data_IF_613938045797
#
_entry.id   IF_613938045797
#
_cell.length_a   1.000
_cell.length_b   1.000
_cell.length_c   1.000
_cell.angle_alpha   90.00
_cell.angle_beta   90.00
_cell.angle_gamma   90.00
#
_symmetry.space_group_name_H-M   'P 1'
#
loop_
_entity.id
_entity.type
_entity.pdbx_description
1 polymer ?
#
# COMPACT_ATOMS: atom_id res chain seq x y z
N UNK A 1 -23.33 27.90 -7.89
CA UNK A 1 -23.34 29.51 -8.45
C UNK A 1 -23.03 29.85 -9.57
N UNK A 2 -22.98 30.70 -10.33
CA UNK A 2 -21.78 31.48 -11.02
C UNK A 2 -21.41 32.39 -10.20
N UNK A 3 -19.86 32.49 -10.08
CA UNK A 3 -19.67 33.54 -8.89
C UNK A 3 -20.05 35.02 -9.07
N UNK A 4 -20.29 35.25 -9.66
CA UNK A 4 -20.92 36.74 -10.30
C UNK A 4 -22.20 36.91 -9.58
N UNK A 5 -23.30 36.10 -8.95
CA UNK A 5 -24.30 36.27 -8.19
C UNK A 5 -23.82 35.92 -6.69
N UNK A 6 -23.07 35.91 -6.22
CA UNK A 6 -22.14 36.07 -4.98
C UNK A 6 -21.30 36.66 -4.18
N UNK A 7 -20.89 37.57 -5.53
CA UNK A 7 -19.73 38.55 -5.93
C UNK A 7 -21.13 39.78 -5.75
N UNK A 8 -22.16 39.76 -6.37
CA UNK A 8 -23.51 41.07 -5.92
C UNK A 8 -23.63 41.03 -5.28
N UNK A 9 -24.02 39.88 -5.19
CA UNK A 9 -24.82 39.50 -3.38
C UNK A 9 -24.29 40.13 -2.41
N UNK A 10 -22.80 39.81 -2.21
CA UNK A 10 -22.04 40.44 -1.13
C UNK A 10 -21.94 42.41 -1.50
N UNK A 11 -21.67 42.41 -2.37
CA UNK A 11 -21.74 44.05 -2.55
C UNK A 11 -22.64 44.73 -2.21
N UNK A 12 -24.17 44.17 -2.48
CA UNK A 12 -25.66 44.80 -1.94
C UNK A 12 -25.13 44.79 -0.02
N UNK A 13 -25.21 43.35 0.32
CA UNK A 13 -25.15 43.89 1.67
C UNK A 13 -23.79 44.65 2.45
N UNK A 14 -22.75 44.89 1.47
CA UNK A 14 -22.22 45.85 2.43
C UNK A 14 -22.35 47.23 2.02
N UNK A 15 -23.51 47.57 0.89
CA UNK A 15 -23.53 48.97 0.68
C UNK A 15 -24.96 48.67 1.51
N UNK A 16 -25.86 47.82 2.20
CA UNK A 16 -26.79 47.85 3.37
C UNK A 16 -26.21 47.94 4.54
N UNK A 17 -24.69 47.90 5.03
CA UNK A 17 -24.32 48.02 6.21
C UNK A 17 -23.38 49.19 6.21
N UNK A 18 -23.04 49.93 5.19
CA UNK A 18 -22.59 51.23 5.07
C UNK A 18 -23.78 52.54 5.02
N UNK A 19 -24.94 51.58 4.66
CA UNK A 19 -26.40 52.93 4.84
C UNK A 19 -26.58 52.62 6.38
N UNK A 20 -26.82 51.49 7.14
CA UNK A 20 -27.09 51.20 8.26
C UNK A 20 -26.14 52.34 9.14
N UNK A 21 -24.37 52.27 9.02
CA UNK A 21 -23.50 53.01 10.06
C UNK A 21 -23.93 54.42 9.46
N UNK A 22 -24.62 54.57 8.12
CA UNK A 22 -24.70 56.15 7.71
C UNK A 22 -25.69 57.15 8.42
N UNK A 23 -26.67 56.27 8.66
CA UNK A 23 -28.24 56.33 9.24
C UNK A 23 -27.86 56.84 10.96
N UNK A 24 -28.32 58.36 11.30
CA UNK A 24 -28.92 58.82 13.16
C UNK A 24 -29.79 58.31 13.16
N UNK A 25 -30.96 58.00 12.04
CA UNK A 25 -31.96 58.11 12.70
C UNK A 25 -32.13 56.63 12.98
N UNK A 26 -33.18 56.47 14.21
CA UNK A 26 -33.32 55.20 14.94
C UNK A 26 -34.29 54.84 14.17
N UNK A 27 -35.04 54.84 13.56
CA UNK A 27 -36.21 54.12 13.07
C UNK A 27 -35.81 53.35 11.36
N UNK A 28 -35.16 54.10 10.67
CA UNK A 28 -34.00 53.88 9.54
C UNK A 28 -33.20 53.12 10.05
N UNK A 29 -32.53 53.45 11.35
CA UNK A 29 -31.56 52.35 11.41
C UNK A 29 -32.26 50.52 11.92
N UNK A 30 -33.03 50.77 12.23
CA UNK A 30 -33.89 49.36 12.79
C UNK A 30 -34.46 48.69 11.41
N UNK A 31 -34.97 49.57 10.27
CA UNK A 31 -35.53 48.95 9.41
C UNK A 31 -34.08 47.85 8.56
N UNK A 32 -33.28 49.39 8.28
CA UNK A 32 -31.75 48.40 7.51
C UNK A 32 -31.35 47.45 8.39
N UNK A 33 -31.24 47.42 9.87
CA UNK A 33 -30.53 46.26 10.32
C UNK A 33 -31.88 45.13 10.30
N UNK A 34 -32.86 45.28 10.21
CA UNK A 34 -33.69 43.86 10.40
C UNK A 34 -33.49 43.49 8.57
N UNK A 35 -33.48 44.15 7.66
CA UNK A 35 -33.28 43.53 6.45
C UNK A 35 -31.66 43.08 5.99
N UNK A 36 -30.93 43.92 6.78
CA UNK A 36 -29.04 43.15 6.73
C UNK A 36 -29.50 41.97 7.52
N UNK A 37 -29.91 41.33 8.57
CA UNK A 37 -29.63 40.71 9.01
C UNK A 37 -30.66 39.32 8.53
N UNK A 38 -31.82 39.97 7.81
CA UNK A 38 -32.63 38.86 6.84
C UNK A 38 -31.82 38.46 5.85
N UNK A 39 -30.99 39.53 5.28
CA UNK A 39 -29.94 38.83 4.20
C UNK A 39 -28.68 38.19 4.20
N UNK A 40 -28.72 38.52 5.39
CA UNK A 40 -27.37 37.22 5.94
C UNK A 40 -28.23 36.15 5.92
N UNK A 41 -29.00 35.64 6.90
CA UNK A 41 -29.48 34.67 7.03
C UNK A 41 -29.87 33.58 5.87
N UNK A 42 -30.60 34.75 5.40
CA UNK A 42 -30.83 33.80 4.01
C UNK A 42 -29.93 33.59 3.09
N UNK A 43 -28.78 34.13 3.27
CA UNK A 43 -27.25 33.78 2.37
C UNK A 43 -27.04 32.94 2.90
N UNK A 44 -27.23 32.61 4.61
CA UNK A 44 -26.25 31.31 5.28
C UNK A 44 -27.14 29.99 4.77
N UNK A 45 -28.40 30.12 4.77
CA UNK A 45 -29.49 29.31 4.67
C UNK A 45 -29.31 28.40 3.58
N UNK A 46 -29.43 29.19 2.49
CA UNK A 46 -28.90 29.11 1.21
C UNK A 46 -27.40 28.46 1.15
N UNK A 47 -26.57 28.94 1.46
CA UNK A 47 -25.05 28.35 1.65
C UNK A 47 -25.31 27.21 2.00
N UNK A 48 -26.18 26.82 3.15
CA UNK A 48 -26.51 25.18 3.81
C UNK A 48 -27.26 24.24 3.17
N UNK A 49 -27.62 25.20 1.81
CA UNK A 49 -28.66 23.67 0.23
C UNK A 49 -27.37 23.35 -0.03
N UNK A 50 -27.41 21.91 -0.41
CA UNK A 50 -26.04 20.74 -0.58
C UNK A 50 -25.97 21.56 -2.27
N UNK A 51 -24.41 22.12 -2.61
CA UNK A 51 -24.70 22.36 -4.02
C UNK A 51 -25.11 20.75 -4.61
N UNK A 52 -25.73 20.90 -5.53
CA UNK A 52 -25.48 19.72 -6.48
C UNK A 52 -24.47 20.32 -7.54
N UNK A 53 -23.34 20.09 -7.09
CA UNK A 53 -22.22 19.76 -7.94
C UNK A 53 -22.01 17.93 -7.84
N UNK A 54 -22.96 17.20 -7.75
CA UNK A 54 -23.16 15.62 -7.83
C UNK A 54 -22.57 15.62 -9.47
N UNK A 55 -20.97 15.22 -9.80
CA UNK A 55 -21.03 14.85 -11.31
C UNK A 55 -21.05 13.14 -10.82
N UNK A 56 -22.00 12.91 -9.75
CA UNK A 56 -22.25 11.06 -10.01
C UNK A 56 -22.34 10.58 -11.21
N UNK A 57 -21.86 9.28 -11.70
CA UNK A 57 -21.94 8.37 -13.29
C UNK A 57 -22.85 6.97 -12.10
N UNK A 58 -23.57 6.46 -13.00
CA UNK A 58 -23.83 5.30 -12.58
C UNK A 58 -23.23 4.06 -13.59
N UNK A 59 -22.47 3.23 -13.24
CA UNK A 59 -21.85 2.51 -13.67
C UNK A 59 -22.67 1.00 -13.91
N UNK A 60 -22.96 0.74 -15.05
CA UNK A 60 -23.80 0.40 -15.81
C UNK A 60 -22.93 -1.60 -15.45
N UNK A 61 -23.72 -2.54 -16.34
CA UNK A 61 -22.76 -3.74 -16.19
C UNK A 61 -21.66 -3.90 -17.40
N UNK A 62 -20.83 -4.37 -17.00
CA UNK A 62 -19.97 -4.96 -18.19
C UNK A 62 -20.57 -5.97 -19.28
N UNK A 63 -20.65 -5.11 -20.48
CA UNK A 63 -21.19 -6.83 -21.48
C UNK A 63 -19.52 -7.12 -22.16
N UNK A 64 -20.17 -8.31 -22.24
CA UNK A 64 -18.63 -8.45 -23.19
C UNK A 64 -19.09 -8.87 -24.39
N UNK A 65 -18.05 -8.36 -25.14
CA UNK A 65 -17.94 -8.15 -26.80
C UNK A 65 -16.63 -9.19 -27.23
N UNK A 66 -16.77 -9.89 -28.19
CA UNK A 66 -15.88 -10.66 -29.13
C UNK A 66 -14.01 -10.52 -29.03
N UNK A 67 -14.18 -9.39 -29.23
CA UNK A 67 -12.75 -8.89 -28.40
C UNK A 67 -12.13 -8.17 -27.31
N UNK A 68 -13.52 -8.05 -26.32
CA UNK A 68 -13.44 -7.50 -25.10
C UNK A 68 -14.12 -6.96 -24.54
N UNK A 69 -14.43 -5.96 -23.79
CA UNK A 69 -15.05 -5.73 -22.83
C UNK A 69 -15.72 -4.03 -23.19
N UNK A 70 -17.21 -3.84 -23.02
CA UNK A 70 -17.97 -2.39 -22.84
C UNK A 70 -18.78 -2.49 -21.55
N UNK A 71 -18.11 -0.99 -21.03
CA UNK A 71 -18.73 -0.38 -20.11
C UNK A 71 -19.99 0.89 -20.06
N UNK A 72 -20.92 0.89 -19.98
CA UNK A 72 -21.97 1.28 -20.16
C UNK A 72 -21.99 2.14 -18.94
N UNK A 73 -21.81 4.01 -18.96
CA UNK A 73 -21.90 4.57 -17.42
C UNK A 73 -23.02 5.89 -17.98
N UNK A 74 -23.81 5.58 -16.98
CA UNK A 74 -25.09 7.03 -17.25
C UNK A 74 -24.51 7.81 -16.31
N UNK A 75 -24.62 8.81 -16.94
CA UNK A 75 -24.14 10.26 -16.38
C UNK A 75 -25.40 10.61 -15.92
N UNK A 76 -25.70 10.85 -14.38
CA UNK A 76 -26.67 11.59 -13.61
C UNK A 76 -26.97 12.94 -14.05
N UNK A 77 -28.44 13.04 -14.26
CA UNK A 77 -28.98 14.29 -14.85
C UNK A 77 -28.63 15.42 -13.59
N UNK A 78 -28.52 17.10 -13.89
CA UNK A 78 -28.63 17.52 -12.70
C UNK A 78 -29.71 17.59 -12.49
N UNK A 79 -30.71 17.74 -11.23
CA UNK A 79 -31.85 18.46 -10.67
C UNK A 79 -31.78 19.62 -10.62
N UNK A 80 -33.20 20.46 -10.67
CA UNK A 80 -33.27 21.74 -10.26
C UNK A 80 -33.64 21.99 -9.29
N UNK A 81 -34.09 23.01 -9.02
CA UNK A 81 -34.25 23.23 -7.49
C UNK A 81 -35.66 23.14 -6.89
N UNK A 82 -36.72 22.81 -7.63
CA UNK A 82 -37.94 21.83 -7.59
C UNK A 82 -38.03 19.93 -7.75
N UNK A 83 -36.58 19.52 -7.84
CA UNK A 83 -37.09 18.20 -8.17
C UNK A 83 -37.10 17.87 -9.55
N UNK A 84 -37.05 19.10 -10.67
CA UNK A 84 -36.90 18.20 -11.93
C UNK A 84 -35.93 18.05 -12.88
N UNK A 85 -35.46 17.14 -13.47
CA UNK A 85 -34.13 16.83 -13.88
C UNK A 85 -34.12 17.70 -15.32
N UNK A 86 -32.88 18.14 -15.53
CA UNK A 86 -32.44 19.40 -16.56
C UNK A 86 -31.97 18.84 -17.30
N UNK A 87 -32.36 18.69 -18.52
CA UNK A 87 -31.91 18.08 -19.84
C UNK A 87 -30.63 18.37 -20.47
N UNK A 88 -30.12 17.28 -20.52
CA UNK A 88 -28.26 17.26 -20.40
C UNK A 88 -28.14 17.61 -21.90
N UNK A 89 -27.10 18.75 -22.19
CA UNK A 89 -26.75 19.10 -23.51
C UNK A 89 -25.46 18.24 -23.74
N UNK A 90 -25.64 17.61 -24.95
CA UNK A 90 -24.54 17.40 -25.58
C UNK A 90 -23.04 17.87 -24.39
N UNK A 91 -22.69 19.12 -25.10
CA UNK A 91 -21.46 19.69 -24.87
C UNK A 91 -21.39 19.55 -23.09
N UNK A 92 -22.05 19.27 -22.40
CA UNK A 92 -22.12 19.25 -20.92
C UNK A 92 -21.73 17.10 -20.99
N UNK A 93 -22.23 16.57 -21.34
CA UNK A 93 -21.95 15.17 -21.80
C UNK A 93 -20.76 14.87 -22.33
N UNK A 94 -19.83 15.86 -23.06
CA UNK A 94 -19.07 15.72 -23.91
C UNK A 94 -17.53 16.12 -22.70
N UNK A 95 -18.18 17.63 -22.06
CA UNK A 95 -16.90 17.86 -20.62
C UNK A 95 -16.56 16.72 -19.65
N UNK A 96 -17.78 15.78 -19.62
CA UNK A 96 -17.65 14.99 -18.65
C UNK A 96 -17.23 13.77 -18.91
N UNK A 97 -17.19 13.30 -20.22
CA UNK A 97 -16.05 12.03 -20.76
C UNK A 97 -14.99 12.63 -20.66
N UNK A 98 -14.27 14.26 -21.48
CA UNK A 98 -12.97 14.14 -20.90
C UNK A 98 -12.16 13.91 -19.87
N UNK A 99 -13.20 14.60 -18.74
CA UNK A 99 -12.76 14.51 -17.03
C UNK A 99 -12.87 13.30 -17.02
N UNK A 100 -13.55 11.85 -17.33
CA UNK A 100 -13.51 10.86 -17.42
C UNK A 100 -12.64 10.46 -17.84
N UNK A 101 -12.36 10.65 -19.40
CA UNK A 101 -11.03 9.84 -19.90
C UNK A 101 -9.65 10.37 -19.36
N UNK A 102 -9.42 11.71 -19.08
CA UNK A 102 -8.08 12.30 -18.37
C UNK A 102 -7.62 11.73 -16.83
N UNK A 103 -8.71 10.77 -16.14
CA UNK A 103 -8.63 10.69 -14.94
C UNK A 103 -8.27 8.71 -15.17
N UNK A 104 -9.45 8.34 -16.21
CA UNK A 104 -9.04 6.92 -16.39
C UNK A 104 -7.74 6.33 -16.79
N UNK A 105 -7.18 7.14 -17.75
CA UNK A 105 -5.47 6.74 -18.18
C UNK A 105 -5.93 5.68 -18.44
N UNK A 106 -6.25 5.57 -19.30
CA UNK A 106 -6.29 3.99 -20.26
C UNK A 106 -6.09 3.87 -21.36
N UNK A 107 -6.22 5.02 -21.55
CA UNK A 107 -5.65 5.51 -23.29
C UNK A 107 -4.52 4.57 -24.14
N UNK A 108 -3.60 4.46 -23.32
CA UNK A 108 -2.19 3.63 -23.62
C UNK A 108 -2.52 1.97 -24.16
N UNK A 109 -3.71 1.58 -23.51
CA UNK A 109 -4.31 0.25 -23.58
C UNK A 109 -5.10 0.27 -24.61
N UNK A 110 -5.54 1.29 -25.68
CA UNK A 110 -6.39 1.06 -26.97
C UNK A 110 -8.18 1.33 -26.26
N UNK A 111 -8.53 1.98 -24.91
CA UNK A 111 -9.88 2.12 -24.64
C UNK A 111 -10.36 3.18 -25.78
N UNK A 112 -11.38 2.77 -26.16
CA UNK A 112 -12.49 4.29 -26.80
C UNK A 112 -13.31 4.64 -26.31
N UNK A 113 -14.08 5.98 -26.09
CA UNK A 113 -15.02 6.45 -25.49
C UNK A 113 -15.80 6.95 -26.34
N UNK A 114 -16.99 7.22 -26.04
CA UNK A 114 -18.09 8.04 -26.57
C UNK A 114 -19.11 8.43 -25.77
N UNK A 115 -19.95 9.62 -26.18
CA UNK A 115 -21.29 10.00 -25.88
C UNK A 115 -22.35 9.49 -26.44
N UNK A 116 -23.23 9.51 -26.27
CA UNK A 116 -24.63 9.35 -26.49
C UNK A 116 -25.63 9.93 -25.61
N UNK A 117 -26.27 10.81 -26.03
CA UNK A 117 -28.01 11.34 -25.41
C UNK A 117 -28.81 9.94 -25.28
N UNK A 118 -29.32 10.28 -24.30
CA UNK A 118 -29.81 11.33 -23.64
C UNK A 118 -28.71 11.30 -22.50
N UNK A 119 -27.99 10.23 -21.99
CA UNK A 119 -27.08 10.55 -20.65
C UNK A 119 -26.13 8.98 -20.69
N UNK A 120 -25.80 8.59 -21.63
CA UNK A 120 -25.06 7.24 -21.78
C UNK A 120 -23.19 7.81 -22.67
N UNK A 121 -22.87 7.26 -21.07
CA UNK A 121 -20.99 7.23 -22.29
C UNK A 121 -20.64 5.46 -22.09
N UNK A 122 -20.48 4.81 -23.10
CA UNK A 122 -19.90 3.91 -23.66
C UNK A 122 -18.35 4.39 -23.52
N UNK A 123 -17.68 3.02 -22.56
CA UNK A 123 -16.40 3.04 -22.72
C UNK A 123 -16.18 1.48 -23.11
N UNK A 124 -15.46 1.57 -24.46
CA UNK A 124 -15.18 0.46 -25.20
C UNK A 124 -13.54 -0.02 -24.94
N UNK A 125 -13.70 -1.62 -24.26
CA UNK A 125 -11.99 -2.04 -24.20
C UNK A 125 -11.77 -3.23 -24.27
N UNK A 126 -11.19 -2.88 -26.12
CA UNK A 126 -10.90 -4.13 -26.88
C UNK A 126 -9.78 -4.56 -26.04
N UNK A 127 -9.28 -6.05 -26.20
CA UNK A 127 -8.23 -6.41 -25.50
C UNK A 127 -8.22 -6.71 -23.62
N UNK A 128 -9.05 -5.89 -23.51
CA UNK A 128 -8.96 -6.44 -21.97
C UNK A 128 -9.48 -7.62 -20.89
N UNK A 129 -8.66 -7.87 -20.09
CA UNK A 129 -9.05 -9.14 -19.05
C UNK A 129 -10.40 -8.80 -18.41
N UNK A 130 -10.65 -9.85 -18.24
CA UNK A 130 -12.29 -9.70 -17.27
C UNK A 130 -11.59 -8.88 -15.91
N UNK A 131 -11.13 -9.00 -15.17
CA UNK A 131 -10.55 -8.21 -14.02
C UNK A 131 -10.01 -7.29 -14.05
N UNK A 132 -9.20 -6.80 -15.49
CA UNK A 132 -8.83 -5.78 -15.64
C UNK A 132 -10.46 -4.70 -15.99
N UNK A 133 -11.23 -5.18 -16.83
CA UNK A 133 -12.82 -4.04 -16.56
C UNK A 133 -13.21 -4.51 -15.32
N UNK A 134 -13.60 -4.92 -14.60
CA UNK A 134 -14.03 -5.05 -13.37
C UNK A 134 -13.37 -3.82 -12.40
N UNK A 135 -11.99 -3.60 -12.43
CA UNK A 135 -10.76 -2.92 -12.02
C UNK A 135 -11.73 -1.63 -12.62
N UNK A 136 -11.61 -1.28 -14.11
CA UNK A 136 -12.18 -0.11 -14.08
C UNK A 136 -13.34 0.25 -13.96
N UNK A 137 -14.74 -0.62 -14.09
CA UNK A 137 -15.78 -0.24 -13.16
C UNK A 137 -15.55 0.11 -11.88
N UNK A 138 -14.52 -0.83 -11.19
CA UNK A 138 -14.59 -0.08 -9.65
C UNK A 138 -13.86 1.32 -9.30
N UNK A 139 -13.03 1.37 -10.38
CA UNK A 139 -12.42 2.95 -10.36
C UNK A 139 -13.42 4.16 -10.34
N UNK A 140 -14.46 4.02 -12.07
CA UNK A 140 -15.73 4.59 -11.67
C UNK A 140 -16.24 4.25 -11.06
N UNK A 141 -16.44 4.05 -9.59
CA UNK A 141 -17.57 3.97 -8.90
C UNK A 141 -16.94 4.31 -7.68
N UNK A 142 -15.36 4.29 -7.83
CA UNK A 142 -14.85 4.93 -6.45
C UNK A 142 -14.67 6.44 -6.44
N UNK A 143 -14.79 6.50 -7.50
CA UNK A 143 -14.57 8.10 -8.15
C UNK A 143 -15.50 9.19 -8.21
N UNK A 144 -16.96 8.11 -8.19
CA UNK A 144 -18.09 9.01 -7.54
C UNK A 144 -18.05 9.86 -6.19
N UNK A 145 -17.03 9.79 -5.33
CA UNK A 145 -16.80 10.03 -3.69
C UNK A 145 -16.36 11.45 -3.84
N UNK A 146 -15.61 12.27 -5.16
CA UNK A 146 -14.86 13.25 -5.10
C UNK A 146 -15.65 14.65 -3.97
N UNK A 147 -15.28 14.53 -3.14
CA UNK A 147 -16.25 15.05 -1.45
C UNK A 147 -15.63 14.60 0.04
N UNK A 148 -15.76 13.25 -0.36
CA UNK A 148 -15.15 12.76 0.90
C UNK A 148 -13.64 13.11 1.36
N UNK A 149 -13.83 13.86 2.43
CA UNK A 149 -11.95 13.53 2.72
C UNK A 149 -11.51 12.54 3.41
N UNK A 150 -10.48 11.84 2.71
CA UNK A 150 -10.10 10.54 3.54
C UNK A 150 -10.15 10.44 4.77
N UNK A 151 -10.86 9.66 5.55
CA UNK A 151 -11.25 9.54 6.59
C UNK A 151 -9.59 9.04 7.25
N UNK A 152 -9.50 9.43 8.32
CA UNK A 152 -8.26 8.76 9.17
C UNK A 152 -8.67 7.92 9.67
N UNK A 153 -7.25 7.47 10.52
CA UNK A 153 -7.85 5.95 11.47
C UNK A 153 -8.75 6.28 12.42
N UNK A 154 -9.16 7.35 12.76
CA UNK A 154 -9.75 7.68 13.94
C UNK A 154 -11.71 7.76 13.57
N UNK A 155 -11.43 7.75 12.16
CA UNK A 155 -12.87 8.00 11.21
C UNK A 155 -13.10 6.40 10.64
N UNK A 156 -12.18 6.25 9.89
CA UNK A 156 -11.58 4.82 8.85
C UNK A 156 -12.07 3.76 9.49
N UNK A 157 -11.09 3.77 10.93
CA UNK A 157 -10.58 2.50 11.75
C UNK A 157 -9.50 2.28 10.78
N UNK A 158 -8.79 1.23 11.55
CA UNK A 158 -7.12 0.68 11.06
C UNK A 158 -6.53 0.25 12.34
N UNK A 159 -5.29 0.48 11.83
CA UNK A 159 -4.03 -0.10 12.85
C UNK A 159 -2.68 1.28 12.69
N UNK A 160 -2.57 1.50 13.88
CA UNK A 160 -1.52 2.09 14.49
C UNK A 160 0.10 1.65 14.99
N UNK A 161 1.13 1.74 14.48
CA UNK A 161 2.17 1.04 15.31
C UNK A 161 3.18 2.08 15.68
N UNK A 162 3.75 2.16 16.86
CA UNK A 162 4.92 2.65 17.33
C UNK A 162 6.13 1.75 17.69
N UNK A 163 6.89 1.88 16.41
CA UNK A 163 8.37 1.27 16.79
C UNK A 163 9.35 1.74 17.41
N UNK A 164 10.54 1.30 17.65
CA UNK A 164 11.73 1.47 18.02
C UNK A 164 12.41 0.94 17.63
N UNK A 165 13.49 1.39 16.70
CA UNK A 165 14.87 1.06 15.89
C UNK A 165 16.14 0.79 17.15
N UNK A 166 16.08 -0.46 17.32
CA UNK A 166 17.12 -0.76 18.11
C UNK A 166 18.37 -0.69 17.62
N UNK A 167 19.88 -0.71 18.18
CA UNK A 167 20.87 -0.92 17.93
C UNK A 167 21.32 -1.99 17.83
N UNK A 168 22.03 -2.39 16.71
CA UNK A 168 22.35 -3.49 16.28
C UNK A 168 24.16 -4.05 17.21
N UNK A 169 24.02 -5.39 17.16
CA UNK A 169 25.94 -5.56 18.00
C UNK A 169 26.38 -6.44 17.05
N UNK A 170 27.60 -6.12 16.60
CA UNK A 170 28.41 -7.14 15.67
C UNK A 170 28.54 -8.18 16.22
N UNK A 171 27.92 -9.49 15.36
CA UNK A 171 28.55 -10.64 15.63
C UNK A 171 30.21 -11.34 16.20
N UNK A 172 31.33 -10.34 15.57
CA UNK A 172 32.37 -10.97 15.75
C UNK A 172 33.32 -9.66 16.72
N UNK A 173 32.38 -8.44 17.44
CA UNK A 173 33.44 -8.08 18.37
C UNK A 173 32.05 -6.95 19.22
N UNK A 174 31.62 -7.02 20.61
CA UNK A 174 30.39 -6.29 21.00
C UNK A 174 30.36 -4.54 21.15
N UNK A 175 30.57 -4.11 20.02
CA UNK A 175 30.59 -2.96 19.52
C UNK A 175 28.92 -2.96 19.30
N UNK A 176 28.04 -1.69 19.98
CA UNK A 176 27.25 -1.01 19.46
C UNK A 176 27.00 -0.43 18.50
N UNK A 177 26.61 -0.52 17.34
CA UNK A 177 26.62 0.05 16.33
C UNK A 177 24.82 1.04 16.85
N UNK A 178 25.34 2.42 17.10
CA UNK A 178 24.69 3.65 17.50
C UNK A 178 23.63 3.84 16.26
N UNK A 179 21.76 3.67 16.58
CA UNK A 179 20.93 4.00 15.87
C UNK A 179 21.26 5.64 14.90
N UNK A 180 21.54 5.38 13.27
CA UNK A 180 21.77 6.68 12.74
C UNK A 180 20.83 7.19 12.06
N UNK A 181 20.48 8.60 11.89
CA UNK A 181 19.47 9.08 10.94
C UNK A 181 19.28 8.18 9.61
N UNK A 182 20.52 7.91 9.15
CA UNK A 182 20.11 6.73 7.99
C UNK A 182 19.45 5.49 8.24
N UNK A 183 19.75 4.96 9.20
CA UNK A 183 19.55 3.71 9.51
C UNK A 183 18.11 3.58 10.12
N UNK A 184 17.53 5.12 10.52
CA UNK A 184 15.88 5.01 10.24
C UNK A 184 15.33 5.41 8.82
N UNK A 185 16.09 6.23 8.23
CA UNK A 185 16.04 6.67 6.71
C UNK A 185 15.30 4.73 5.80
N UNK A 186 16.62 3.93 6.32
CA UNK A 186 16.77 2.85 5.63
C UNK A 186 15.05 1.66 5.96
N UNK A 187 15.07 2.11 7.48
CA UNK A 187 14.15 1.02 8.14
C UNK A 187 13.17 1.91 7.75
N UNK A 188 12.13 2.96 7.60
CA UNK A 188 11.06 3.66 6.84
C UNK A 188 10.89 3.18 5.34
N UNK A 189 12.00 3.33 4.33
CA UNK A 189 12.11 2.73 2.97
C UNK A 189 12.01 1.27 2.93
N UNK A 190 12.64 0.56 4.09
CA UNK A 190 12.03 -1.18 4.08
C UNK A 190 10.90 -1.36 4.20
N UNK A 191 10.01 -1.02 5.32
CA UNK A 191 8.81 -1.04 5.92
C UNK A 191 7.82 -0.50 4.69
N UNK A 192 8.65 0.45 3.92
CA UNK A 192 7.22 0.63 3.05
C UNK A 192 7.47 -0.47 1.91
N UNK A 193 8.39 -1.10 1.65
CA UNK A 193 8.28 -1.68 0.62
C UNK A 193 8.01 -3.02 0.72
N UNK A 194 7.99 -3.45 2.48
CA UNK A 194 7.34 -4.63 2.52
C UNK A 194 6.18 -4.67 2.88
N UNK A 195 5.65 -3.73 3.67
CA UNK A 195 3.87 -3.27 3.74
C UNK A 195 3.29 -3.05 2.56
N UNK A 196 3.77 -2.41 1.51
CA UNK A 196 2.86 -1.71 0.26
C UNK A 196 3.86 -1.92 -0.66
N UNK A 197 4.07 -3.49 -1.24
CA UNK A 197 5.23 -3.38 -2.49
C UNK A 197 4.67 -3.45 -3.67
N UNK A 198 3.27 -2.86 -4.31
CA UNK A 198 2.79 -2.75 -5.32
C UNK A 198 2.11 -0.72 -5.35
N UNK A 199 2.54 -0.32 -4.07
CA UNK A 199 2.01 0.91 -3.80
C UNK A 199 0.26 1.41 -3.73
N UNK A 200 -0.28 1.06 -3.78
CA UNK A 200 -1.80 0.82 -3.62
C UNK A 200 -2.55 0.83 -2.31
N UNK A 201 -1.96 0.84 -1.29
CA UNK A 201 -2.60 0.45 0.05
C UNK A 201 -1.92 1.92 0.48
N UNK A 202 -3.00 2.57 0.77
CA UNK A 202 -3.17 3.90 1.72
C UNK A 202 -2.21 3.92 3.08
N UNK A 203 -1.20 3.80 3.14
CA UNK A 203 -0.45 3.97 4.64
C UNK A 203 0.44 5.56 5.05
N UNK A 204 0.63 5.60 6.25
CA UNK A 204 1.29 6.67 6.38
C UNK A 204 3.13 5.97 7.36
N UNK A 205 3.92 5.81 6.72
CA UNK A 205 5.32 6.02 7.98
C UNK A 205 5.88 6.86 7.78
N UNK A 206 6.31 6.91 9.29
CA UNK A 206 7.26 8.56 9.19
C UNK A 206 8.48 8.58 10.75
N UNK A 207 9.27 8.37 10.59
CA UNK A 207 10.39 8.55 11.64
C UNK A 207 9.57 9.71 12.71
N UNK A 208 9.36 9.27 13.93
CA UNK A 208 9.11 9.88 15.39
C UNK A 208 10.30 10.08 16.20
N UNK A 209 10.98 11.13 16.56
CA UNK A 209 12.53 11.54 17.47
C UNK A 209 13.46 11.04 17.24
N UNK A 210 14.67 10.24 17.49
CA UNK A 210 15.55 9.98 17.60
C UNK A 210 15.62 8.35 16.96
N UNK A 211 15.03 7.67 17.38
CA UNK A 211 14.90 6.30 17.22
C UNK A 211 13.74 5.53 16.57
N UNK A 212 12.45 6.06 16.65
CA UNK A 212 10.94 5.56 16.58
C UNK A 212 10.70 6.05 15.17
N UNK A 213 9.68 5.24 14.91
CA UNK A 213 8.76 5.18 13.73
C UNK A 213 7.60 4.79 13.58
N UNK A 214 6.51 5.93 13.19
CA UNK A 214 5.31 5.40 13.44
C UNK A 214 4.80 5.03 11.83
N UNK A 215 3.95 3.86 12.35
CA UNK A 215 2.93 3.44 10.91
C UNK A 215 1.94 3.70 11.19
N UNK A 216 0.70 3.84 10.16
CA UNK A 216 -0.69 4.66 10.01
C UNK A 216 -1.43 3.89 8.70
N UNK A 217 -1.88 2.70 9.15
CA UNK A 217 -2.80 2.20 8.15
C UNK A 217 -4.27 2.31 8.14
N UNK A 218 -5.08 3.10 7.82
CA UNK A 218 -6.37 3.46 8.04
C UNK A 218 -7.50 2.55 6.93
N UNK A 219 -8.15 2.27 7.38
CA UNK A 219 -9.49 1.12 6.99
C UNK A 219 -8.42 -0.27 7.20
N UNK A 220 -7.73 -0.79 7.55
CA UNK A 220 -7.31 -2.25 7.23
C UNK A 220 -8.17 -2.85 8.21
N UNK A 221 -8.11 -4.33 8.21
CA UNK A 221 -8.66 -5.46 8.94
C UNK A 221 -8.23 -5.71 10.14
N UNK A 222 -8.37 -6.41 10.97
CA UNK A 222 -7.97 -6.91 12.27
C UNK A 222 -7.00 -7.99 11.84
N UNK A 223 -7.19 -8.76 10.78
CA UNK A 223 -6.33 -9.60 10.29
C UNK A 223 -4.92 -9.01 9.55
N UNK A 224 -5.79 -8.04 8.58
CA UNK A 224 -4.64 -7.23 7.82
C UNK A 224 -3.34 -6.86 8.95
N UNK A 225 -3.74 -6.39 10.39
CA UNK A 225 -3.22 -5.34 11.38
C UNK A 225 -2.60 -6.91 11.76
N UNK A 226 -2.86 -7.98 12.03
CA UNK A 226 -1.97 -8.60 13.32
C UNK A 226 -1.14 -9.24 11.69
N UNK A 227 -0.96 -9.83 10.52
CA UNK A 227 -0.15 -10.27 9.51
C UNK A 227 1.11 -9.14 9.55
N UNK A 228 0.83 -8.10 9.31
CA UNK A 228 1.53 -6.20 9.71
C UNK A 228 2.29 -6.56 10.68
N UNK A 229 1.80 -7.11 11.85
CA UNK A 229 2.30 -7.26 13.00
C UNK A 229 3.62 -8.31 12.80
N UNK A 230 2.82 -9.30 12.51
CA UNK A 230 4.28 -10.67 12.24
C UNK A 230 5.62 -10.38 11.17
N UNK A 231 4.92 -9.46 10.40
CA UNK A 231 6.07 -9.16 9.11
C UNK A 231 7.05 -8.09 9.72
N UNK A 232 6.77 -6.88 10.70
CA UNK A 232 7.33 -6.25 11.45
C UNK A 232 8.47 -6.75 12.52
N UNK A 233 7.66 -8.11 13.19
CA UNK A 233 8.57 -8.53 14.19
C UNK A 233 9.43 -9.59 13.41
N UNK A 234 9.22 -10.76 12.31
CA UNK A 234 10.04 -11.28 11.52
C UNK A 234 11.32 -10.05 11.19
N UNK A 235 12.53 -10.54 11.90
CA UNK A 235 13.86 -9.95 11.49
C UNK A 235 14.24 -10.56 10.26
N UNK A 236 13.91 -10.46 8.97
CA UNK A 236 14.17 -11.29 8.10
C UNK A 236 15.39 -11.18 7.37
N UNK A 237 16.65 -11.65 8.04
CA UNK A 237 18.11 -11.63 7.78
C UNK A 237 18.04 -13.02 6.34
N UNK A 238 18.26 -12.66 5.82
CA UNK A 238 18.21 -13.47 4.15
C UNK A 238 19.75 -13.09 4.62
N UNK A 239 20.62 -14.86 4.21
CA UNK A 239 22.21 -15.13 3.84
C UNK A 239 22.07 -16.39 3.23
N UNK A 240 23.05 -16.19 1.49
CA UNK A 240 22.79 -16.95 1.20
C UNK A 240 24.44 -17.48 1.36
N UNK A 241 24.16 -19.04 1.87
CA UNK A 241 26.19 -19.46 2.21
C UNK A 241 26.42 -20.40 1.58
N UNK A 242 27.15 -21.02 1.28
CA UNK A 242 28.04 -22.21 0.39
C UNK A 242 27.65 -23.52 1.61
N UNK A 243 27.38 -24.34 1.37
CA UNK A 243 27.34 -25.63 2.11
C UNK A 243 29.42 -26.62 1.91
N UNK A 244 29.47 -26.44 3.19
CA UNK A 244 31.21 -27.37 3.28
C UNK A 244 30.79 -28.63 1.88
N UNK A 245 31.71 -28.52 1.24
CA UNK A 245 31.32 -29.37 0.33
C UNK A 245 31.59 -31.72 0.62
N UNK A 246 32.45 -31.93 1.69
CA UNK A 246 32.10 -33.21 2.92
C UNK A 246 31.41 -32.65 4.01
N UNK A 247 29.63 -32.22 3.83
CA UNK A 247 29.15 -32.18 4.75
C UNK A 247 28.52 -33.26 5.54
N UNK A 248 28.07 -34.12 4.83
CA UNK A 248 27.69 -35.59 5.23
C UNK A 248 28.60 -36.21 6.05
N UNK A 249 30.12 -36.14 6.17
CA UNK A 249 30.96 -36.72 6.96
C UNK A 249 31.23 -35.96 8.14
N UNK A 250 31.39 -34.62 8.23
CA UNK A 250 32.17 -33.22 8.96
C UNK A 250 30.96 -33.03 9.67
N UNK A 251 29.72 -32.42 9.22
CA UNK A 251 28.39 -32.12 10.23
C UNK A 251 28.05 -33.07 11.06
N UNK A 252 27.98 -34.66 11.32
CA UNK A 252 27.87 -35.06 12.35
C UNK A 252 29.06 -34.80 13.70
N UNK A 253 30.26 -34.75 12.85
CA UNK A 253 31.02 -34.76 14.15
C UNK A 253 31.63 -33.31 14.53
N UNK A 254 31.57 -32.77 14.04
CA UNK A 254 31.05 -30.67 14.82
C UNK A 254 30.19 -30.54 15.79
N UNK A 255 28.92 -31.71 15.25
CA UNK A 255 27.75 -31.54 16.10
C UNK A 255 28.27 -32.13 17.42
N UNK A 256 28.50 -33.31 17.65
CA UNK A 256 28.80 -34.45 18.67
C UNK A 256 30.52 -33.54 19.45
N UNK A 257 30.71 -31.96 18.64
CA UNK A 257 32.02 -31.55 19.24
C UNK A 257 33.10 -32.04 19.28
N UNK A 258 33.38 -33.39 18.37
CA UNK A 258 34.91 -33.89 18.29
C UNK A 258 35.29 -32.99 17.15
N UNK A 259 35.00 -32.53 16.35
CA UNK A 259 35.78 -31.77 15.63
C UNK A 259 35.43 -30.21 15.33
N UNK A 260 36.33 -28.96 15.03
CA UNK A 260 35.88 -28.43 15.11
C UNK A 260 36.48 -27.84 13.39
N UNK A 261 35.60 -27.46 12.49
CA UNK A 261 35.87 -27.15 11.32
C UNK A 261 36.36 -25.03 10.98
N UNK A 262 37.57 -25.02 10.77
CA UNK A 262 37.50 -22.95 10.95
C UNK A 262 36.84 -22.90 9.97
N UNK A 263 35.82 -21.67 10.10
CA UNK A 263 35.48 -20.74 9.01
C UNK A 263 34.07 -21.57 8.78
N UNK A 264 33.80 -22.17 9.45
CA UNK A 264 32.05 -22.87 9.17
C UNK A 264 31.45 -23.17 10.31
N UNK A 265 30.02 -22.74 10.47
CA UNK A 265 29.14 -22.93 11.48
C UNK A 265 28.18 -23.77 10.81
N UNK A 266 27.38 -24.63 11.96
CA UNK A 266 26.42 -25.81 12.03
C UNK A 266 25.21 -24.56 12.24
N UNK A 267 24.20 -25.11 10.99
CA UNK A 267 22.90 -24.32 10.81
C UNK A 267 21.87 -25.83 10.80
N UNK A 268 20.81 -26.21 11.54
CA UNK A 268 19.74 -26.94 11.53
C UNK A 268 18.75 -26.57 9.87
N UNK A 269 18.76 -27.85 9.34
CA UNK A 269 17.96 -27.86 7.79
C UNK A 269 16.80 -28.96 8.19
N UNK A 270 15.84 -28.39 8.29
CA UNK A 270 14.20 -29.50 8.66
C UNK A 270 13.45 -29.51 7.65
N UNK A 271 12.89 -30.05 6.80
CA UNK A 271 12.44 -30.36 5.57
C UNK A 271 11.49 -31.66 5.75
N UNK A 272 10.87 -31.74 5.08
CA UNK A 272 9.81 -32.72 5.04
C UNK A 272 10.26 -34.36 3.85
N UNK A 273 10.31 -35.61 4.38
CA UNK A 273 10.80 -36.25 3.69
C UNK A 273 9.78 -36.90 2.87
N UNK A 274 9.99 -36.75 1.30
CA UNK A 274 9.03 -36.97 0.55
C UNK A 274 8.77 -38.78 0.43
N UNK A 275 9.49 -39.37 0.93
CA UNK A 275 8.63 -40.84 1.11
C UNK A 275 8.56 -41.54 2.27
N UNK A 276 8.65 -40.51 3.28
CA UNK A 276 7.71 -41.11 4.56
C UNK A 276 7.26 -40.30 5.40
N UNK A 277 6.95 -38.78 4.97
CA UNK A 277 5.65 -37.74 5.12
C UNK A 277 6.46 -37.30 6.31
N UNK A 278 7.59 -37.40 7.10
CA UNK A 278 7.95 -37.08 8.03
C UNK A 278 9.00 -36.29 8.07
N UNK A 279 9.17 -35.31 9.05
CA UNK A 279 9.96 -33.57 9.22
C UNK A 279 11.69 -34.77 9.30
N UNK A 280 12.28 -34.80 8.49
CA UNK A 280 13.44 -34.76 9.29
C UNK A 280 14.55 -33.62 9.01
N UNK A 281 15.34 -33.35 10.16
CA UNK A 281 16.65 -31.90 10.26
C UNK A 281 17.73 -32.93 10.26
N UNK A 282 18.69 -32.55 8.94
CA UNK A 282 19.89 -32.42 9.17
C UNK A 282 20.83 -31.30 9.12
N UNK A 283 21.86 -31.39 9.88
CA UNK A 283 22.87 -30.27 10.10
C UNK A 283 23.61 -30.06 8.92
N UNK A 284 23.85 -28.80 8.47
CA UNK A 284 24.62 -28.26 7.37
C UNK A 284 25.55 -27.29 7.94
N UNK A 285 26.90 -27.46 7.42
CA UNK A 285 28.19 -26.79 7.39
C UNK A 285 28.36 -25.68 6.87
N UNK A 286 27.76 -24.30 7.15
CA UNK A 286 27.63 -23.22 6.28
C UNK A 286 29.04 -22.27 6.42
N UNK A 287 29.69 -21.70 5.47
CA UNK A 287 30.51 -21.09 5.44
C UNK A 287 30.09 -19.70 6.34
N UNK A 288 31.04 -19.22 6.93
CA UNK A 288 31.22 -18.04 7.47
C UNK A 288 31.01 -16.43 7.29
N UNK A 289 32.15 -16.32 5.79
CA UNK A 289 32.65 -15.32 5.99
C UNK A 289 32.40 -14.97 4.52
N UNK A 290 32.09 -15.96 3.07
CA UNK A 290 31.36 -15.87 2.09
C UNK A 290 30.18 -15.81 1.96
N UNK A 291 29.15 -14.50 2.77
CA UNK A 291 27.54 -14.95 2.56
C UNK A 291 27.45 -13.69 1.78
N UNK A 292 26.21 -13.80 0.90
CA UNK A 292 25.31 -12.73 0.63
C UNK A 292 24.07 -12.24 1.32
N UNK A 293 23.92 -11.50 1.67
CA UNK A 293 23.09 -10.74 2.84
C UNK A 293 21.82 -10.02 1.92
N UNK A 294 20.82 -10.15 2.25
CA UNK A 294 19.57 -9.78 1.72
C UNK A 294 19.93 -8.05 1.48
N UNK A 295 20.61 -7.35 2.17
CA UNK A 295 21.13 -5.95 1.10
C UNK A 295 21.25 -5.97 -0.01
N UNK A 296 21.83 -7.20 -0.49
CA UNK A 296 22.18 -6.86 -2.21
C UNK A 296 21.23 -7.78 -2.96
N UNK A 297 19.39 -7.81 -2.69
CA UNK A 297 18.42 -7.73 -3.28
C UNK A 297 17.66 -6.75 -3.28
N UNK A 298 17.62 -6.42 -5.04
CA UNK A 298 16.91 -5.43 -5.71
C UNK A 298 15.47 -5.86 -5.59
N UNK A 299 14.84 -7.11 -5.94
CA UNK A 299 13.54 -7.51 -6.35
C UNK A 299 13.10 -8.86 -5.66
N UNK A 300 12.04 -9.04 -4.90
CA UNK A 300 11.73 -10.52 -4.94
C UNK A 300 10.10 -10.21 -5.31
N UNK A 301 9.85 -11.40 -6.13
CA UNK A 301 8.28 -11.66 -6.40
C UNK A 301 8.15 -12.89 -6.25
N UNK A 302 6.57 -13.89 -6.34
CA UNK A 302 6.12 -14.99 -6.14
C UNK A 302 6.27 -15.14 -8.28
N UNK A 303 6.56 -16.17 -8.50
CA UNK A 303 6.35 -16.78 -9.49
C UNK A 303 4.61 -17.00 -10.20
N UNK A 304 4.26 -16.04 -10.81
CA UNK A 304 2.96 -16.29 -11.47
C UNK A 304 2.90 -17.15 -12.24
N UNK A 305 4.08 -18.07 -12.93
CA UNK A 305 3.23 -19.49 -13.72
C UNK A 305 4.03 -20.92 -13.40
N UNK A 306 3.91 -20.50 -11.40
CA UNK A 306 4.22 -21.37 -10.52
C UNK A 306 4.10 -21.43 -9.26
N UNK A 307 3.83 -21.77 -8.23
CA UNK A 307 2.74 -21.99 -6.85
C UNK A 307 4.19 -22.65 -6.54
N UNK A 308 4.88 -21.76 -5.17
CA UNK A 308 5.43 -22.44 -3.98
C UNK A 308 7.16 -21.91 -4.73
N UNK A 309 7.21 -20.73 -5.65
CA UNK A 309 8.42 -20.21 -6.72
C UNK A 309 8.23 -18.75 -5.93
N UNK A 310 9.58 -18.46 -6.10
CA UNK A 310 9.61 -16.78 -5.65
C UNK A 310 10.83 -16.60 -6.77
N UNK A 311 10.77 -15.57 -7.26
CA UNK A 311 12.06 -14.79 -7.93
C UNK A 311 12.35 -13.95 -7.57
N UNK A 312 14.38 -13.97 -7.04
CA UNK A 312 14.99 -12.95 -6.58
C UNK A 312 15.74 -12.58 -7.61
N UNK A 313 15.84 -11.32 -7.77
CA UNK A 313 16.52 -10.35 -7.99
C UNK A 313 17.70 -9.39 -7.34
N UNK A 314 19.20 -9.65 -7.80
CA UNK A 314 20.12 -9.25 -6.99
C UNK A 314 20.70 -7.84 -7.59
N UNK A 315 21.06 -6.76 -6.84
CA UNK A 315 21.92 -5.64 -7.30
C UNK A 315 22.74 -5.87 -7.50
N UNK A 316 23.79 -4.74 -8.77
CA UNK A 316 24.96 -5.10 -9.56
C UNK A 316 26.29 -5.34 -8.62
N UNK A 317 26.07 -5.00 -7.19
CA UNK A 317 27.02 -5.88 -6.57
C UNK A 317 26.89 -7.23 -5.91
N UNK A 318 25.50 -7.32 -5.97
CA UNK A 318 25.05 -8.72 -5.53
C UNK A 318 25.12 -9.30 -5.83
N UNK A 319 25.35 -9.41 -7.57
CA UNK A 319 25.27 -10.46 -8.50
C UNK A 319 26.93 -10.49 -8.68
N UNK A 320 27.98 -9.70 -8.32
CA UNK A 320 29.33 -10.14 -8.14
C UNK A 320 29.53 -11.14 -7.24
N UNK A 321 29.02 -10.79 -6.32
CA UNK A 321 29.30 -11.53 -4.24
C UNK A 321 28.51 -13.10 -5.28
N UNK A 322 27.09 -12.83 -5.61
CA UNK A 322 26.88 -14.34 -6.29
C UNK A 322 27.84 -15.64 -7.13
N UNK A 323 28.71 -14.65 -8.02
CA UNK A 323 29.14 -14.91 -9.30
C UNK A 323 30.37 -15.57 -8.40
N UNK A 324 31.05 -14.64 -7.32
CA UNK A 324 32.39 -14.95 -6.67
C UNK A 324 32.21 -16.12 -5.66
N UNK A 325 30.83 -16.73 -5.08
CA UNK A 325 30.21 -17.36 -4.50
C UNK A 325 30.54 -18.73 -5.28
N UNK A 326 29.78 -18.60 -6.34
CA UNK A 326 29.11 -20.04 -7.26
C UNK A 326 30.62 -20.24 -8.23
N UNK A 327 31.19 -19.51 -8.54
CA UNK A 327 32.01 -20.19 -9.94
C UNK A 327 33.33 -20.89 -8.62
N UNK A 328 33.61 -21.03 -7.88
CA UNK A 328 34.36 -22.47 -7.06
C UNK A 328 33.44 -23.10 -6.88
N UNK A 329 32.33 -23.47 -7.29
CA UNK A 329 31.21 -24.47 -6.44
C UNK A 329 31.22 -25.48 -8.05
N UNK A 330 31.41 -26.96 -7.16
CA UNK A 330 31.01 -27.91 -8.39
C UNK A 330 29.69 -28.40 -8.47
N UNK A 331 29.56 -27.90 -10.02
CA UNK A 331 27.98 -28.04 -10.50
C UNK A 331 27.79 -29.57 -10.04
N UNK A 332 25.81 -29.45 -9.53
CA UNK A 332 25.62 -30.59 -9.50
C UNK A 332 25.93 -31.77 -8.50
N UNK A 333 27.09 -30.81 -7.69
CA UNK A 333 27.37 -31.91 -6.30
C UNK A 333 26.87 -30.88 -4.96
N UNK A 334 28.16 -29.65 -5.20
CA UNK A 334 27.57 -28.05 -4.05
C UNK A 334 26.94 -28.16 -3.83
N UNK A 335 26.01 -27.34 -2.40
CA UNK A 335 24.84 -26.64 -2.31
C UNK A 335 24.57 -25.31 -1.78
N UNK A 336 23.89 -24.51 -1.94
CA UNK A 336 23.89 -23.47 -1.56
C UNK A 336 22.62 -22.96 -0.99
N UNK A 337 23.15 -22.58 0.47
CA UNK A 337 21.78 -22.80 1.98
C UNK A 337 21.26 -21.68 1.56
N UNK A 338 20.30 -21.44 1.48
CA UNK A 338 19.23 -19.96 1.69
C UNK A 338 18.62 -20.48 3.54
N UNK A 339 19.45 -19.42 4.48
CA UNK A 339 19.62 -18.96 5.70
C UNK A 339 18.49 -17.86 6.02
N UNK A 340 17.00 -18.46 6.60
CA UNK A 340 16.34 -17.03 7.09
C UNK A 340 16.26 -17.00 8.75
N UNK A 341 16.84 -16.45 8.97
CA UNK A 341 16.49 -16.04 10.38
C UNK A 341 17.41 -17.05 11.17
N UNK A 342 18.23 -17.46 10.76
CA UNK A 342 19.43 -18.20 11.33
C UNK A 342 18.84 -19.68 11.29
N UNK A 343 17.83 -20.24 10.54
CA UNK A 343 16.94 -21.45 10.06
C UNK A 343 17.50 -21.74 8.78
N UNK A 344 17.72 -22.48 8.51
CA UNK A 344 18.03 -23.07 6.94
C UNK A 344 16.80 -23.45 6.13
N UNK A 345 16.09 -22.88 5.07
CA UNK A 345 14.87 -22.84 4.88
C UNK A 345 14.97 -23.88 3.38
N UNK A 346 16.17 -23.77 2.60
CA UNK A 346 16.53 -24.47 1.59
C UNK A 346 17.73 -24.22 1.27
N UNK A 347 18.01 -25.63 0.55
CA UNK A 347 19.94 -25.82 0.16
C UNK A 347 19.89 -26.36 -1.22
N UNK A 348 19.76 -26.12 -2.04
CA UNK A 348 19.58 -26.61 -3.50
C UNK A 348 20.98 -27.06 -3.57
N UNK A 349 20.70 -27.73 -4.69
CA UNK A 349 22.27 -28.20 -5.43
C UNK A 349 22.38 -27.08 -6.42
N UNK A 350 23.83 -26.50 -6.13
CA UNK A 350 24.00 -25.26 -7.76
C UNK A 350 24.49 -26.03 -8.84
N UNK A 351 24.00 -25.86 -10.14
CA UNK A 351 23.59 -26.25 -11.26
C UNK A 351 24.62 -25.45 -12.22
N UNK A 352 24.75 -24.38 -11.88
CA UNK A 352 25.69 -23.36 -12.58
C UNK A 352 26.23 -22.28 -12.04
N UNK A 353 26.88 -21.16 -12.46
CA UNK A 353 27.58 -20.06 -11.98
C UNK A 353 26.37 -19.21 -12.16
N UNK A 354 26.11 -18.88 -10.77
CA UNK A 354 24.83 -17.96 -10.72
C UNK A 354 25.14 -16.11 -10.58
N UNK A 355 24.74 -15.29 -11.17
CA UNK A 355 25.20 -14.35 -11.22
C UNK A 355 24.04 -13.03 -10.79
N UNK A 356 23.13 -12.25 -11.15
CA UNK A 356 22.10 -11.82 -10.43
C UNK A 356 20.60 -12.19 -9.94
N UNK A 357 19.89 -13.05 -11.00
CA UNK A 357 19.16 -13.57 -11.24
C UNK A 357 18.99 -15.20 -10.20
N UNK A 358 18.17 -15.64 -9.53
CA UNK A 358 18.20 -16.54 -9.00
C UNK A 358 16.38 -17.32 -8.44
N UNK A 359 16.01 -18.55 -8.38
CA UNK A 359 15.02 -18.73 -7.76
C UNK A 359 14.96 -19.58 -6.62
N UNK A 360 13.92 -19.46 -6.12
CA UNK A 360 13.37 -20.12 -4.92
C UNK A 360 12.35 -20.66 -4.59
N UNK A 361 12.60 -22.36 -4.93
CA UNK A 361 11.60 -23.31 -4.94
C UNK A 361 11.21 -24.22 -3.59
N UNK A 362 10.40 -24.59 -3.62
CA UNK A 362 9.44 -26.05 -2.34
C UNK A 362 9.13 -24.56 -1.28
N UNK A 363 8.63 -23.77 -1.69
CA UNK A 363 7.94 -23.23 -1.45
C UNK A 363 6.14 -23.19 -0.73
N UNK A 364 5.81 -23.78 0.29
CA UNK A 364 4.72 -23.98 0.18
C UNK A 364 3.57 -22.90 -0.83
N UNK A 365 2.72 -22.62 0.23
CA UNK A 365 1.39 -21.58 -0.37
C UNK A 365 2.28 -20.55 -1.05
N UNK A 366 0.68 -19.99 -1.58
CA UNK A 366 0.79 -18.75 -2.25
C UNK A 366 1.16 -17.58 -1.53
N UNK A 367 0.37 -18.08 -0.06
CA UNK A 367 0.37 -16.58 0.68
C UNK A 367 2.51 -16.68 1.45
N UNK A 368 2.34 -18.04 1.69
CA UNK A 368 4.33 -18.13 1.94
C UNK A 368 4.93 -17.93 1.49
N UNK A 369 4.92 -17.56 0.01
CA UNK A 369 5.77 -16.89 -1.22
C UNK A 369 5.43 -15.21 -1.27
N UNK A 370 4.64 -15.14 -0.90
CA UNK A 370 3.86 -13.59 -0.68
C UNK A 370 4.60 -12.83 0.13
N UNK A 371 4.77 -14.11 1.29
CA UNK A 371 5.21 -13.27 3.16
C UNK A 371 6.22 -13.52 2.95
N UNK A 372 7.47 -14.15 2.40
CA UNK A 372 8.55 -14.37 1.99
C UNK A 372 8.83 -13.29 1.21
N UNK A 373 8.59 -13.10 -0.19
CA UNK A 373 8.97 -12.24 -1.13
C UNK A 373 9.01 -10.99 -0.59
N UNK A 374 7.95 -10.15 0.14
CA UNK A 374 8.23 -9.17 1.04
C UNK A 374 9.30 -9.25 2.00
N UNK A 375 9.05 -10.26 2.68
CA UNK A 375 10.90 -10.28 3.72
C UNK A 375 11.72 -10.04 3.18
N UNK A 376 12.07 -10.59 1.86
CA UNK A 376 13.40 -10.47 0.76
C UNK A 376 14.03 -9.42 0.04
N UNK A 377 12.68 -8.26 -0.10
CA UNK A 377 12.45 -7.43 -0.63
C UNK A 377 13.91 -6.08 -0.42
N UNK A 378 14.36 -5.97 1.11
CA UNK A 378 14.84 -6.23 1.65
C UNK A 378 14.54 -6.16 3.46
N UNK A 379 16.17 -6.34 3.63
CA UNK A 379 16.25 -6.85 4.89
C UNK A 379 16.31 -5.93 6.33
N UNK A 380 15.86 -5.65 7.51
CA UNK A 380 15.97 -4.69 7.78
C UNK A 380 17.22 -5.22 8.72
N UNK A 381 18.12 -3.38 8.73
CA UNK A 381 19.71 -3.78 9.13
C UNK A 381 19.61 -3.62 10.66
N UNK A 382 18.41 -2.96 11.38
CA UNK A 382 18.53 -2.97 13.03
C UNK A 382 16.81 -3.85 13.44
N UNK A 383 16.93 -4.28 14.67
CA UNK A 383 15.99 -4.81 15.21
C UNK A 383 14.79 -4.02 15.56
N UNK A 384 13.86 -4.43 14.70
CA UNK A 384 12.57 -3.17 15.40
C UNK A 384 11.93 -4.03 16.54
N UNK A 385 11.51 -3.05 18.08
CA UNK A 385 10.73 -3.18 18.69
C UNK A 385 9.24 -2.76 18.78
N UNK A 386 8.29 -3.00 18.82
CA UNK A 386 6.87 -2.44 18.94
C UNK A 386 6.93 -1.96 20.24
N UNK A 387 6.47 -0.63 20.47
CA UNK A 387 6.37 0.29 21.55
C UNK A 387 5.18 0.08 22.34
N UNK A 388 4.21 0.60 21.15
CA UNK A 388 2.73 0.45 21.09
C UNK A 388 1.75 0.32 19.78
N UNK A 389 0.96 0.03 20.57
CA UNK A 389 0.23 -0.78 18.96
C UNK A 389 -1.49 -0.46 19.43
N UNK A 390 -2.01 0.79 18.37
CA UNK A 390 -3.30 0.38 18.85
C UNK A 390 -4.11 0.31 17.16
N UNK A 391 -5.59 -0.45 17.14
CA UNK A 391 -6.30 -0.78 16.38
C UNK A 391 -7.57 -0.45 16.80
N UNK A 392 -7.82 0.39 15.94
CA UNK A 392 -9.83 0.98 16.16
C UNK A 392 -10.58 0.36 15.02
N UNK A 393 -11.91 0.15 15.23
CA UNK A 393 -12.62 -0.54 14.62
C UNK A 393 -13.64 0.90 13.69
N UNK A 394 -13.38 0.42 12.74
CA UNK A 394 -14.47 1.61 12.19
C UNK A 394 -15.85 1.91 12.35
N UNK A 395 -16.49 1.20 13.02
CA UNK A 395 -17.76 0.83 14.27
C UNK A 395 -17.74 2.46 15.07
N UNK A 396 -16.43 2.41 15.77
CA UNK A 396 -15.76 3.65 16.79
C UNK A 396 -16.58 5.13 16.01
N UNK A 397 -15.67 5.19 14.55
CA UNK A 397 -14.99 6.30 13.93
C UNK A 397 -16.94 7.04 13.62
N UNK A 398 -17.67 5.70 12.95
CA UNK A 398 -18.70 6.31 12.32
C UNK A 398 -19.60 7.06 13.07
N UNK A 399 -19.90 6.30 14.62
CA UNK A 399 -20.77 7.04 15.51
C UNK A 399 -20.21 8.57 15.75
N UNK A 400 -19.04 8.55 15.78
CA UNK A 400 -18.17 9.85 16.55
C UNK A 400 -18.75 11.05 15.32
N UNK A 401 -18.48 10.17 13.92
CA UNK A 401 -18.79 11.57 12.89
C UNK A 401 -20.22 11.96 12.97
N UNK A 402 -21.11 10.77 12.74
CA UNK A 402 -22.84 10.51 13.50
C UNK A 402 -22.67 12.08 14.45
N UNK A 403 -22.52 11.77 15.69
CA UNK A 403 -22.41 12.58 16.93
C UNK A 403 -22.53 14.08 16.23
N UNK A 404 -21.12 14.20 15.47
CA UNK A 404 -20.65 15.26 15.66
C UNK A 404 -21.40 16.15 14.56
N UNK A 405 -22.18 15.36 13.38
CA UNK A 405 -23.18 16.06 12.75
C UNK A 405 -24.65 16.36 13.47
N UNK A 406 -24.98 15.60 14.50
CA UNK A 406 -25.95 16.19 15.18
C UNK A 406 -25.08 17.38 16.23
N UNK A 407 -24.50 17.04 16.39
CA UNK A 407 -24.14 18.20 17.50
C UNK A 407 -24.10 19.69 16.84
N UNK A 408 -23.24 19.53 15.25
CA UNK A 408 -23.55 20.48 14.54
C UNK A 408 -24.28 21.14 14.48
N UNK A 409 -25.70 20.39 13.64
CA UNK A 409 -26.95 20.70 13.36
C UNK A 409 -27.81 21.02 14.44
N UNK A 410 -27.58 20.69 16.24
CA UNK A 410 -28.01 21.40 17.29
C UNK A 410 -27.40 22.25 17.63
N UNK A 411 -25.84 23.01 17.65
CA UNK A 411 -25.46 24.06 17.79
C UNK A 411 -25.42 25.19 16.63
N UNK A 412 -26.36 24.70 15.71
CA UNK A 412 -26.42 25.89 14.38
C UNK A 412 -28.01 26.16 15.00
#
# INVERSE_FOLDING_TARGET
>A
MQPTIVFLSGLVILALLFWYLASDDISRKRKVGTILIAGIVLLCIWSLAPRTEDSKFLAGDLTALGDGYELTVEAIAATDKKGEEIEMKQETLDARLRTLQERLQIDGRGAAYSSSLPRTITIRMPGFSKADAEEVKAKVIAEQSVGSLKPGIDLAGGASFTLQVQPKVDEEGGETIEVTSDAIQQAVKTLQGRLNPDGTKDMLIQPQGEDMIIIEMPGVSEEEAAWVREIIQKQSVLELRAVHPNNDSLAPQVAAKETAVPGYKLYPHTYTNDRTGEPVTEQLLLEKRNKIEGKHVKNAHPDQGSTGVVRVALSKSGGKLMRNLTAPMRKGSDRLAIVLDGEVNSAPVVQATLSSNFVIEGIGDAEECRNLSATLMNPLENPLKILKESTVTARLGAATVSQGIYAGIAGL
#
